data_IF_536275386349
#
_entry.id   IF_536275386349
#
_cell.length_a   1.000
_cell.length_b   1.000
_cell.length_c   1.000
_cell.angle_alpha   90.00
_cell.angle_beta   90.00
_cell.angle_gamma   90.00
#
_symmetry.space_group_name_H-M   'P 1'
#
loop_
_entity.id
_entity.type
_entity.pdbx_description
1 polymer ?
#
# COMPACT_ATOMS: atom_id res chain seq x y z
N UNK A 1 -1.33 11.86 3.99
CA UNK A 1 -2.40 10.43 3.83
C UNK A 1 -0.69 9.26 3.74
N UNK A 2 -0.66 8.84 4.43
CA UNK A 2 0.24 7.91 4.48
C UNK A 2 0.47 6.76 3.64
N UNK A 3 1.38 7.08 2.68
CA UNK A 3 1.36 5.46 1.84
C UNK A 3 2.15 3.90 2.25
N UNK A 4 1.75 2.95 2.72
CA UNK A 4 2.46 2.04 3.15
C UNK A 4 2.74 0.74 2.16
N UNK A 5 3.80 0.50 1.58
CA UNK A 5 3.68 -0.49 0.96
C UNK A 5 4.63 -1.95 0.97
N UNK A 6 3.69 -2.94 1.00
CA UNK A 6 4.43 -4.14 2.02
C UNK A 6 4.00 -5.27 0.40
N UNK A 7 5.09 -6.43 0.56
CA UNK A 7 4.86 -7.05 -0.18
C UNK A 7 4.52 -8.36 0.49
N UNK A 8 4.52 -8.70 1.71
CA UNK A 8 3.84 -9.64 2.42
C UNK A 8 2.88 -9.56 3.68
N UNK A 9 1.37 -9.99 3.20
CA UNK A 9 0.48 -9.67 4.07
C UNK A 9 0.63 -10.38 5.38
N UNK A 10 1.85 -11.32 5.73
CA UNK A 10 1.86 -11.52 6.95
C UNK A 10 2.32 -10.39 8.07
N UNK A 11 3.22 -9.47 7.74
CA UNK A 11 4.02 -8.33 7.94
C UNK A 11 2.82 -6.94 7.87
N UNK A 12 1.91 -7.05 6.93
CA UNK A 12 1.03 -5.73 7.11
C UNK A 12 -0.29 -6.12 8.00
N UNK A 13 -0.56 -7.41 8.37
CA UNK A 13 -1.34 -7.92 9.16
C UNK A 13 -1.34 -7.14 10.29
N UNK A 14 -0.31 -7.17 11.10
CA UNK A 14 0.30 -6.57 12.34
C UNK A 14 -0.32 -4.91 12.05
N UNK A 15 0.15 -4.21 11.42
CA UNK A 15 0.15 -3.26 10.57
C UNK A 15 -1.51 -2.78 10.61
N UNK A 16 -2.33 -3.25 10.07
CA UNK A 16 -3.66 -3.22 9.78
C UNK A 16 -4.45 -3.24 11.06
N UNK A 17 -3.99 -4.20 12.06
CA UNK A 17 -4.53 -4.69 13.12
C UNK A 17 -4.00 -3.70 14.05
N UNK A 18 -3.01 -3.34 13.99
CA UNK A 18 -2.57 -1.80 15.17
C UNK A 18 -3.26 -0.47 14.87
N UNK A 19 -3.41 -0.70 13.39
CA UNK A 19 -3.99 1.01 12.97
C UNK A 19 -5.27 0.70 12.74
N UNK A 20 -6.36 -0.27 12.77
CA UNK A 20 -7.55 -0.30 12.38
C UNK A 20 -7.38 -0.48 10.85
N UNK A 21 -7.03 -0.82 10.16
CA UNK A 21 -7.30 -0.35 8.84
C UNK A 21 -8.41 -1.49 8.37
N UNK A 22 -8.88 -1.31 7.12
CA UNK A 22 -10.02 -1.91 6.79
C UNK A 22 -9.70 -2.02 5.32
N UNK A 23 -10.58 -3.07 4.50
CA UNK A 23 -10.07 -3.19 2.99
C UNK A 23 -10.75 -2.36 2.73
N UNK A 24 -10.12 -1.49 1.22
CA UNK A 24 -10.94 -0.78 0.63
C UNK A 24 -11.34 -1.35 -0.81
N UNK A 25 -12.23 -0.95 -1.20
CA UNK A 25 -12.35 -1.34 -2.37
C UNK A 25 -11.34 -0.22 -3.34
N UNK A 26 -10.82 -0.83 -4.29
CA UNK A 26 -10.02 -0.48 -5.12
C UNK A 26 -10.66 0.11 -6.50
N UNK A 27 -10.04 1.10 -7.48
CA UNK A 27 -10.39 1.43 -8.59
C UNK A 27 -9.93 0.18 -9.35
N UNK A 28 -10.63 -0.33 -10.73
CA UNK A 28 -10.56 -1.36 -11.26
C UNK A 28 -8.66 -1.68 -11.75
N UNK A 29 -8.18 -0.68 -12.26
CA UNK A 29 -6.64 -0.65 -12.47
C UNK A 29 -6.28 -0.59 -11.37
N UNK A 30 -6.41 -0.68 -9.99
CA UNK A 30 -5.57 -1.28 -9.17
C UNK A 30 -5.45 -2.81 -8.93
N UNK A 31 -4.31 -3.14 -9.11
CA UNK A 31 -4.25 -4.87 -9.18
C UNK A 31 -3.71 -4.87 -7.07
N UNK A 32 -4.01 -4.48 -6.40
CA UNK A 32 -3.29 -4.43 -5.37
C UNK A 32 -4.11 -4.73 -4.23
N UNK A 33 -4.48 -5.30 -3.25
CA UNK A 33 -4.98 -5.35 -2.40
C UNK A 33 -4.55 -3.96 -1.71
N UNK A 34 -5.54 -2.92 -0.82
CA UNK A 34 -5.69 -2.19 -0.27
C UNK A 34 -6.65 -2.07 1.10
N UNK A 35 -5.70 -1.80 1.92
CA UNK A 35 -6.19 -1.88 3.25
C UNK A 35 -5.72 0.13 3.91
N UNK A 36 -7.07 0.67 4.17
CA UNK A 36 -6.79 2.01 4.46
C UNK A 36 -7.83 2.60 5.80
N UNK A 37 -7.36 3.79 6.27
CA UNK A 37 -8.18 4.20 7.27
C UNK A 37 -7.99 5.97 7.00
N UNK A 38 -8.52 6.73 7.70
CA UNK A 38 -8.46 8.47 7.84
C UNK A 38 -7.23 8.65 7.19
N UNK A 39 -5.88 8.23 7.97
CA UNK A 39 -4.42 8.61 7.72
C UNK A 39 -3.87 7.72 7.13
N UNK A 40 -3.88 6.32 6.79
CA UNK A 40 -2.57 5.67 5.88
C UNK A 40 -3.68 4.84 5.27
N UNK A 41 -2.81 4.10 3.75
CA UNK A 41 -3.26 3.25 2.90
C UNK A 41 -2.14 2.45 2.49
N UNK A 42 -2.60 0.95 2.91
CA UNK A 42 -1.50 0.21 3.06
C UNK A 42 -1.70 -0.71 1.68
N UNK A 43 -0.86 -0.95 0.85
CA UNK A 43 -0.55 -1.58 -0.53
C UNK A 43 0.08 -2.90 -0.31
N UNK A 44 -0.79 -3.91 -0.34
CA UNK A 44 0.43 -5.56 -0.43
C UNK A 44 0.44 -5.36 -2.12
N UNK A 45 1.48 -5.58 -2.31
CA UNK A 45 2.52 -5.46 -3.58
C UNK A 45 2.33 -6.96 -3.92
N UNK A 46 2.74 -7.70 -2.83
CA UNK A 46 2.64 -9.23 -3.52
C UNK A 46 3.82 -9.78 -3.07
N UNK A 47 4.37 -10.92 -3.54
CA UNK A 47 5.76 -11.49 -3.50
C UNK A 47 6.14 -11.80 -5.25
N UNK A 48 7.16 -11.28 -5.35
CA UNK A 48 7.69 -11.18 -6.46
C UNK A 48 8.67 -10.07 -7.39
N UNK A 49 8.56 -10.20 -8.96
CA UNK A 49 9.26 -9.32 -9.59
C UNK A 49 8.97 -7.78 -9.13
N UNK A 50 7.68 -7.76 -8.85
CA UNK A 50 6.72 -6.31 -8.42
C UNK A 50 7.85 -4.90 -8.31
N UNK A 51 8.41 -4.33 -9.12
CA UNK A 51 9.05 -3.30 -8.94
C UNK A 51 8.36 -2.13 -8.18
N UNK A 52 8.97 -1.78 -7.10
CA UNK A 52 8.49 -1.03 -6.18
C UNK A 52 8.11 0.54 -6.63
N UNK A 53 8.65 1.12 -7.80
CA UNK A 53 8.32 2.06 -8.44
C UNK A 53 7.22 2.12 -8.99
N UNK A 54 6.80 0.93 -9.71
CA UNK A 54 5.98 0.22 -11.11
C UNK A 54 4.45 0.45 -9.63
N UNK A 55 4.59 -0.01 -8.57
CA UNK A 55 3.48 -0.17 -7.27
C UNK A 55 2.89 1.13 -7.26
N UNK A 56 3.96 2.35 -7.12
CA UNK A 56 3.76 3.64 -6.84
C UNK A 56 3.44 4.05 -7.78
N UNK A 57 3.47 4.03 -8.64
CA UNK A 57 3.15 4.62 -10.19
C UNK A 57 1.91 4.48 -10.54
N UNK A 58 1.13 3.28 -10.31
CA UNK A 58 0.13 2.42 -10.19
C UNK A 58 -1.09 3.24 -9.76
N UNK A 59 -0.49 2.96 -7.97
CA UNK A 59 -1.04 3.54 -6.84
C UNK A 59 -1.44 5.19 -6.82
N UNK A 60 -0.34 5.97 -7.34
CA UNK A 60 -0.52 7.19 -7.75
C UNK A 60 -1.17 7.62 -8.77
N UNK A 61 -1.51 7.19 -9.72
CA UNK A 61 -2.23 7.44 -10.92
C UNK A 61 -3.57 6.93 -10.18
N UNK A 62 -3.95 6.05 -9.33
CA UNK A 62 -5.33 5.50 -9.34
C UNK A 62 -5.93 6.69 -7.88
N UNK A 63 -5.07 6.95 -6.82
CA UNK A 63 -5.17 7.75 -5.79
C UNK A 63 -4.78 9.45 -5.95
N UNK A 64 -4.26 9.39 -6.43
CA UNK A 64 -3.49 11.11 -7.21
C UNK A 64 -2.36 11.66 -5.72
N UNK A 65 -1.63 10.66 -5.49
CA UNK A 65 -0.86 10.86 -4.23
C UNK A 65 0.24 12.05 -4.54
N UNK A 66 -0.15 13.39 -3.68
CA UNK A 66 0.71 14.78 -3.73
C UNK A 66 2.18 14.70 -3.06
N UNK A 67 2.77 15.79 -3.39
CA UNK A 67 4.10 15.41 -2.69
C UNK A 67 4.38 16.11 -0.98
N UNK A 68 2.82 15.83 -0.72
CA UNK A 68 2.63 16.14 1.10
C UNK A 68 2.28 14.52 1.59
N UNK A 69 2.29 13.88 0.53
CA UNK A 69 1.52 12.17 1.24
C UNK A 69 3.49 11.63 1.71
N UNK A 70 3.19 10.79 2.59
CA UNK A 70 4.36 10.32 3.01
C UNK A 70 4.19 8.72 2.29
N UNK A 71 5.55 7.77 1.83
CA UNK A 71 5.17 6.71 1.45
C UNK A 71 6.42 6.17 1.95
N UNK A 72 6.06 4.87 2.66
CA UNK A 72 6.96 4.37 2.99
C UNK A 72 6.94 2.57 2.48
N UNK A 73 8.08 1.99 2.46
CA UNK A 73 8.22 1.00 2.22
C UNK A 73 8.50 0.09 2.92
N UNK A 74 7.63 -1.38 3.39
CA UNK A 74 7.75 -2.19 4.28
C UNK A 74 7.95 -3.61 3.21
N UNK A 75 9.51 -3.71 3.06
CA UNK A 75 10.24 -4.18 2.64
C UNK A 75 10.82 -5.35 3.51
N UNK A 76 10.65 -6.69 2.88
CA UNK A 76 11.40 -8.01 3.52
C UNK A 76 12.87 -7.63 3.93
N UNK A 77 13.07 -6.29 4.11
CA UNK A 77 14.83 -6.10 4.06
C UNK A 77 15.65 -6.60 3.57
N UNK A 78 15.61 -6.63 1.81
CA UNK A 78 16.27 -7.02 1.24
C UNK A 78 17.74 -6.02 1.90
#
# INVERSE_FOLDING_TARGET
MIYIFSAFYNKAKNIIDHYGLKKEKSPEMVRFDVFANDSIRLVITGVGEINAAAAVSNIGGAYGISPDDEILNVGCGA
#
